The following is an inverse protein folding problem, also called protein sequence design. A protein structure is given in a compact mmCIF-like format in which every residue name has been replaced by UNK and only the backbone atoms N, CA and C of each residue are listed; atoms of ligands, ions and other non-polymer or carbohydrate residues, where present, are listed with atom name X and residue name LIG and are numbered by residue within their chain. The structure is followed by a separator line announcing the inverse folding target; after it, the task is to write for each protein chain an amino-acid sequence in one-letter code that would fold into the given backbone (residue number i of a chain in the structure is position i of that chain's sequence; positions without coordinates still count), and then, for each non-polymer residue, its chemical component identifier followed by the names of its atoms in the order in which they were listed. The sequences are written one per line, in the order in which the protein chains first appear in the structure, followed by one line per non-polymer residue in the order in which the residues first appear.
data_IF_146882147985
#
_entry.id   IF_146882147985
#
_cell.length_a   1.000
_cell.length_b   1.000
_cell.length_c   1.000
_cell.angle_alpha   90.00
_cell.angle_beta   90.00
_cell.angle_gamma   90.00
#
_symmetry.space_group_name_H-M   'P 1'
#
loop_
_entity.id
_entity.type
_entity.pdbx_description
1 polymer ?
#
# COMPACT_ATOMS: atom_id res chain seq x y z
N UNK A 1 -7.53 15.01 28.81
CA UNK A 1 -7.25 15.22 27.64
C UNK A 1 -8.68 15.58 27.01
N UNK A 2 -9.03 17.28 27.26
CA UNK A 2 -10.20 17.36 25.96
C UNK A 2 -10.31 16.56 24.70
N UNK A 3 -11.15 16.38 24.23
CA UNK A 3 -11.39 15.87 22.87
C UNK A 3 -11.20 17.04 21.78
N UNK A 4 -11.60 18.57 22.35
CA UNK A 4 -10.89 19.50 21.33
C UNK A 4 -9.35 19.87 21.59
N UNK A 5 -9.15 19.93 22.22
CA UNK A 5 -7.31 20.21 22.90
C UNK A 5 -6.47 18.56 21.90
N UNK A 6 -7.18 17.01 21.79
CA UNK A 6 -6.55 16.21 21.59
C UNK A 6 -6.75 16.64 19.34
N UNK A 7 -7.49 17.31 19.28
CA UNK A 7 -7.95 17.50 17.86
C UNK A 7 -6.86 18.20 17.29
N UNK A 8 -7.30 19.48 18.10
CA UNK A 8 -5.79 20.35 17.99
C UNK A 8 -4.89 20.14 17.95
N UNK A 9 -3.82 19.35 18.64
CA UNK A 9 -2.25 18.75 18.84
C UNK A 9 -2.35 17.74 18.07
N UNK A 10 -3.17 16.78 17.52
CA UNK A 10 -3.29 16.16 15.86
C UNK A 10 -2.86 17.26 14.76
N UNK A 11 -3.53 17.83 14.89
CA UNK A 11 -3.54 19.13 13.37
C UNK A 11 -2.43 19.21 13.66
N UNK A 12 -2.10 20.08 14.65
CA UNK A 12 -0.81 21.07 14.67
C UNK A 12 0.58 19.60 14.73
N UNK A 13 0.79 18.38 15.03
CA UNK A 13 1.90 17.38 14.60
C UNK A 13 1.83 16.93 13.43
N UNK A 14 0.35 16.85 12.49
CA UNK A 14 0.90 16.86 11.01
C UNK A 14 1.11 17.75 10.22
N UNK A 15 0.68 19.22 10.81
CA UNK A 15 1.35 20.05 9.60
C UNK A 15 2.68 20.47 9.82
N UNK A 16 2.92 20.02 11.23
CA UNK A 16 4.77 20.22 11.03
C UNK A 16 5.38 18.60 10.36
N UNK A 17 4.85 17.60 10.47
CA UNK A 17 4.99 16.35 9.73
C UNK A 17 5.18 16.45 8.12
N UNK A 18 4.07 17.21 7.63
CA UNK A 18 4.16 17.68 6.19
C UNK A 18 4.94 18.73 6.06
N UNK A 19 5.26 19.39 7.00
CA UNK A 19 6.62 21.20 6.63
C UNK A 19 7.85 19.98 6.81
N UNK A 20 8.02 18.96 7.27
CA UNK A 20 9.59 18.25 7.31
C UNK A 20 9.64 16.77 6.24
N UNK A 21 8.30 17.12 5.01
CA UNK A 21 8.37 15.96 4.59
C UNK A 21 7.66 14.68 4.87
N UNK A 22 6.56 14.70 5.69
CA UNK A 22 5.79 13.83 6.09
C UNK A 22 6.76 12.56 7.30
N UNK A 23 7.49 13.82 8.03
CA UNK A 23 8.13 13.03 8.58
C UNK A 23 8.09 13.46 10.03
N UNK A 24 7.64 13.11 11.39
CA UNK A 24 7.89 13.44 12.55
C UNK A 24 9.07 12.84 13.50
N UNK A 25 9.30 12.97 14.80
CA UNK A 25 9.75 12.30 15.78
C UNK A 25 9.32 11.65 16.50
N UNK A 26 9.48 10.68 17.37
CA UNK A 26 8.72 9.66 18.30
C UNK A 26 8.58 10.66 19.76
N UNK A 27 9.78 11.11 20.13
CA UNK A 27 9.72 11.97 21.27
C UNK A 27 8.84 13.31 21.39
N UNK A 28 8.98 13.91 19.65
CA UNK A 28 7.79 15.02 19.80
C UNK A 28 6.47 14.74 19.78
N UNK A 29 6.18 13.47 19.62
CA UNK A 29 4.63 12.64 19.94
C UNK A 29 4.37 12.58 20.90
N UNK A 30 5.71 12.29 21.83
CA UNK A 30 5.43 12.12 23.23
C UNK A 30 5.44 13.29 24.16
N UNK A 31 5.77 14.38 23.78
CA UNK A 31 6.03 16.00 24.26
C UNK A 31 4.83 16.45 23.88
N UNK A 32 4.21 15.83 22.87
CA UNK A 32 2.35 16.91 22.53
C UNK A 32 1.49 16.16 23.02
N UNK A 33 1.59 14.30 23.55
CA UNK A 33 0.41 14.06 23.71
C UNK A 33 0.95 13.18 25.23
N UNK A 34 1.97 12.94 25.59
CA UNK A 34 2.37 12.46 26.90
C UNK A 34 2.34 13.03 28.29
N UNK A 35 1.09 14.36 27.96
CA UNK A 35 0.95 14.39 29.34
C UNK A 35 -0.67 13.50 30.21
N UNK A 36 -0.88 14.47 31.39
CA UNK A 36 -1.72 13.00 32.26
C UNK A 36 -2.87 12.57 31.54
N UNK A 37 -2.72 11.44 30.70
CA UNK A 37 -4.17 10.59 30.54
C UNK A 37 -3.80 9.81 29.28
N UNK A 38 -2.57 9.98 28.77
CA UNK A 38 -2.30 8.98 27.77
C UNK A 38 -1.37 7.90 28.18
N UNK A 39 -2.27 6.87 28.07
CA UNK A 39 -1.86 5.22 28.24
C UNK A 39 -1.43 4.65 26.59
N UNK A 40 -0.26 4.11 27.01
CA UNK A 40 0.38 2.98 25.82
C UNK A 40 -0.12 2.98 24.63
N UNK A 41 -1.14 2.62 25.25
CA UNK A 41 -1.90 1.92 23.95
C UNK A 41 -3.07 3.01 23.03
N UNK A 42 -2.76 4.20 24.12
CA UNK A 42 -3.67 5.26 23.09
C UNK A 42 -2.87 6.01 22.43
N UNK A 43 -1.31 6.15 22.75
CA UNK A 43 -0.04 6.70 22.11
C UNK A 43 0.02 6.06 21.24
N UNK A 44 -0.17 4.46 21.36
CA UNK A 44 -0.30 4.00 19.98
C UNK A 44 -0.94 3.88 18.43
N UNK A 45 -2.65 4.22 19.36
CA UNK A 45 -3.69 4.68 17.94
C UNK A 45 -2.95 6.22 17.60
N UNK A 46 -2.51 6.90 18.13
CA UNK A 46 -1.95 8.13 17.63
C UNK A 46 -0.65 7.92 16.43
N UNK A 47 0.23 6.53 16.79
CA UNK A 47 1.28 6.24 16.19
C UNK A 47 0.72 6.01 14.87
N UNK A 48 -0.63 5.26 14.78
CA UNK A 48 -1.42 4.24 13.98
C UNK A 48 -1.72 5.03 12.70
N UNK A 49 -2.72 6.27 13.47
CA UNK A 49 -3.24 7.46 12.84
C UNK A 49 -2.30 8.48 12.06
N UNK A 50 -1.01 8.92 12.60
CA UNK A 50 -0.10 9.35 11.63
C UNK A 50 0.12 8.61 10.86
N UNK A 51 0.54 7.49 10.86
CA UNK A 51 0.79 6.38 9.50
C UNK A 51 0.12 6.17 8.73
N UNK A 52 -1.45 5.78 8.90
CA UNK A 52 -2.39 5.77 8.12
C UNK A 52 -2.68 7.45 6.83
N UNK A 53 -1.92 8.51 7.63
CA UNK A 53 -2.24 9.47 6.79
C UNK A 53 -0.68 10.16 6.77
N UNK A 54 0.28 9.10 6.31
CA UNK A 54 1.62 8.50 5.48
C UNK A 54 2.05 9.84 6.22
N UNK A 55 2.54 10.03 7.39
CA UNK A 55 3.19 10.57 8.23
C UNK A 55 4.43 9.42 8.64
N UNK A 56 5.81 9.21 8.70
CA UNK A 56 6.33 8.51 9.18
C UNK A 56 7.08 8.92 10.67
N UNK A 57 7.18 8.10 11.45
CA UNK A 57 7.66 8.58 12.68
C UNK A 57 8.77 8.07 13.45
N UNK A 58 9.94 9.06 13.17
CA UNK A 58 11.12 8.47 13.61
C UNK A 58 11.58 8.61 15.02
N UNK A 59 12.73 7.56 15.24
CA UNK A 59 13.06 7.62 16.82
C UNK A 59 12.26 6.41 17.71
N UNK A 60 11.59 5.86 17.33
CA UNK A 60 10.79 4.87 18.19
C UNK A 60 12.23 3.86 18.64
N UNK A 61 12.39 3.63 20.03
CA UNK A 61 13.77 2.75 20.92
C UNK A 61 13.40 1.42 20.24
N UNK A 62 15.00 0.78 20.05
CA UNK A 62 14.67 -0.61 19.12
C UNK A 62 14.14 -1.55 19.50
N UNK A 63 13.96 -1.89 21.35
CA UNK A 63 12.92 -2.89 21.49
C UNK A 63 11.42 -2.38 20.80
N UNK A 64 11.18 -1.01 21.08
CA UNK A 64 9.59 -1.13 20.22
C UNK A 64 9.45 -1.33 18.84
N UNK A 65 10.51 -1.34 18.19
CA UNK A 65 10.91 -1.58 16.94
C UNK A 65 10.84 -2.94 16.87
N UNK A 66 11.72 -4.03 17.36
CA UNK A 66 11.20 -5.21 17.76
C UNK A 66 10.42 -5.81 17.71
N UNK A 67 9.60 -5.42 18.90
CA UNK A 67 8.32 -5.62 19.45
C UNK A 67 7.57 -4.86 18.17
N UNK A 68 7.59 -4.60 17.55
CA UNK A 68 6.51 -3.81 16.38
C UNK A 68 6.74 -4.50 14.98
N UNK A 69 7.99 -5.09 14.92
CA UNK A 69 8.63 -5.98 13.16
C UNK A 69 7.83 -7.15 13.95
N UNK A 70 7.58 -8.11 14.93
CA UNK A 70 6.96 -9.57 15.74
C UNK A 70 5.49 -9.13 15.76
N UNK A 71 4.93 -7.73 15.77
CA UNK A 71 3.84 -7.13 16.47
C UNK A 71 3.08 -6.76 15.18
N UNK A 72 4.24 -6.33 14.14
CA UNK A 72 3.56 -5.67 12.54
C UNK A 72 3.91 -6.97 11.49
N UNK A 73 4.05 -8.26 12.18
CA UNK A 73 4.25 -9.71 11.52
C UNK A 73 2.53 -9.51 11.94
N UNK A 74 2.34 -9.04 12.83
CA UNK A 74 0.10 -9.68 13.23
C UNK A 74 -0.14 -7.94 12.51
N UNK A 75 0.44 -7.61 11.70
CA UNK A 75 -0.41 -6.87 10.71
C UNK A 75 -0.87 -8.48 9.74
N UNK A 76 -2.47 -8.10 9.57
CA UNK A 76 -2.53 -9.66 9.04
C UNK A 76 -2.39 -9.52 8.10
N UNK A 77 -1.32 -10.96 7.53
CA UNK A 77 -1.25 -10.97 6.27
C UNK A 77 -2.54 -11.30 5.70
N UNK A 78 -2.68 -10.53 4.20
CA UNK A 78 -4.26 -10.86 3.71
C UNK A 78 -4.24 -12.24 3.83
N UNK A 79 -5.26 -12.69 4.40
CA UNK A 79 -5.54 -14.19 4.58
C UNK A 79 -5.48 -14.51 3.33
N UNK A 80 -4.00 -15.66 2.69
CA UNK A 80 -4.37 -16.03 1.57
C UNK A 80 -5.11 -16.81 1.16
N UNK A 81 -5.56 -15.73 -0.05
CA UNK A 81 -7.29 -16.48 -0.77
C UNK A 81 -7.19 -17.54 -1.68
N UNK A 82 -7.91 -18.73 -1.73
CA UNK A 82 -7.55 -19.82 -2.50
C UNK A 82 -7.98 -19.31 -3.55
N UNK A 83 -7.08 -19.83 -4.85
CA UNK A 83 -7.28 -19.78 -6.43
C UNK A 83 -9.17 -19.81 -6.17
N UNK A 84 -9.75 -19.63 -7.40
CA UNK A 84 -10.74 -20.14 -8.33
C UNK A 84 -10.72 -20.84 -8.87
N UNK A 85 -11.41 -21.98 -9.26
CA UNK A 85 -11.58 -23.21 -10.35
C UNK A 85 -10.96 -22.22 -11.76
N UNK A 86 -11.11 -21.25 -12.07
CA UNK A 86 -11.01 -20.54 -13.26
C UNK A 86 -9.53 -20.36 -13.29
N UNK A 87 -9.46 -19.34 -12.45
CA UNK A 87 -7.68 -19.28 -12.09
C UNK A 87 -6.50 -20.40 -12.28
N UNK A 88 -7.19 -21.36 -11.29
CA UNK A 88 -6.32 -22.68 -11.21
C UNK A 88 -7.03 -23.71 -12.70
N UNK A 89 -7.60 -23.13 -13.36
CA UNK A 89 -7.38 -24.00 -15.07
C UNK A 89 -6.42 -22.77 -15.83
N UNK A 90 -6.57 -21.72 -15.88
CA UNK A 90 -5.49 -20.47 -16.26
C UNK A 90 -3.94 -21.25 -16.04
N UNK A 91 -4.09 -21.24 -14.34
CA UNK A 91 -1.93 -21.52 -14.11
C UNK A 91 -2.22 -22.69 -15.03
N UNK A 92 -2.90 -23.95 -14.67
CA UNK A 92 -2.48 -25.05 -15.16
C UNK A 92 -1.98 -25.17 -16.75
N UNK A 93 -2.77 -24.10 -17.70
CA UNK A 93 -2.45 -23.53 -18.69
C UNK A 93 -1.08 -23.26 -19.39
N UNK A 94 -1.17 -22.11 -17.94
CA UNK A 94 0.61 -20.95 -18.27
C UNK A 94 1.74 -21.71 -17.62
N UNK A 95 1.68 -22.74 -16.86
CA UNK A 95 2.19 -23.73 -16.52
C UNK A 95 3.05 -24.58 -17.67
N UNK A 96 1.90 -25.33 -18.43
CA UNK A 96 2.33 -26.28 -19.45
C UNK A 96 2.87 -25.41 -21.03
N UNK A 97 2.91 -24.51 -20.36
CA UNK A 97 3.83 -23.51 -22.07
C UNK A 97 5.17 -23.34 -21.63
N UNK A 98 5.90 -23.75 -20.33
CA UNK A 98 6.99 -23.55 -20.00
C UNK A 98 7.78 -24.68 -20.09
N UNK A 99 6.85 -25.98 -20.90
CA UNK A 99 7.60 -27.54 -21.13
C UNK A 99 8.77 -27.86 -20.06
N UNK A 100 8.28 -28.14 -19.03
CA UNK A 100 9.34 -28.85 -17.68
C UNK A 100 10.07 -29.55 -18.23
N UNK A 101 10.88 -29.71 -18.25
CA UNK A 101 11.85 -30.21 -18.80
C UNK A 101 12.39 -31.24 -17.41
N UNK A 102 12.98 -32.80 -17.43
CA UNK A 102 13.10 -33.35 -15.80
C UNK A 102 14.55 -33.50 -15.50
N UNK A 103 15.33 -32.41 -15.99
CA UNK A 103 16.66 -32.12 -16.74
C UNK A 103 16.64 -31.23 -14.88
N UNK A 104 17.17 -31.84 -14.33
CA UNK A 104 17.71 -30.94 -13.29
C UNK A 104 19.50 -30.56 -13.10
N UNK A 105 19.39 -29.77 -13.75
CA UNK A 105 20.52 -29.16 -13.72
C UNK A 105 20.44 -28.56 -12.45
N UNK A 106 21.92 -28.59 -11.37
CA UNK A 106 22.03 -28.22 -10.26
C UNK A 106 21.54 -26.54 -10.25
N UNK A 107 20.72 -26.10 -9.49
CA UNK A 107 20.65 -25.08 -9.30
C UNK A 107 21.66 -23.65 -8.95
N UNK A 108 22.25 -24.07 -8.51
CA UNK A 108 23.25 -23.22 -7.69
C UNK A 108 23.90 -23.16 -8.83
N UNK A 109 24.70 -23.87 -9.62
CA UNK A 109 25.22 -23.53 -11.09
C UNK A 109 24.40 -22.92 -11.88
N UNK A 110 23.36 -23.19 -12.27
CA UNK A 110 22.33 -22.40 -13.04
C UNK A 110 22.39 -20.60 -12.71
N UNK A 111 22.22 -20.37 -11.04
CA UNK A 111 22.35 -19.16 -10.89
C UNK A 111 23.64 -18.64 -11.04
N UNK A 112 24.68 -19.26 -10.94
CA UNK A 112 26.12 -18.90 -11.59
C UNK A 112 26.71 -18.52 -12.51
N UNK A 113 25.83 -19.24 -13.02
CA UNK A 113 26.03 -18.90 -14.86
C UNK A 113 25.08 -17.85 -15.28
N UNK A 114 24.12 -17.82 -14.62
CA UNK A 114 22.77 -16.55 -14.99
C UNK A 114 24.38 -15.27 -14.13
N UNK A 115 24.66 -15.24 -13.24
CA UNK A 115 25.02 -13.92 -12.54
C UNK A 115 26.25 -13.55 -13.22
N UNK A 116 26.87 -14.48 -13.80
CA UNK A 116 27.92 -14.67 -15.11
C UNK A 116 27.53 -14.43 -16.81
N UNK A 117 26.18 -13.68 -16.72
CA UNK A 117 25.38 -13.23 -17.68
C UNK A 117 25.63 -14.59 -18.78
N UNK A 118 25.17 -15.34 -18.43
CA UNK A 118 25.21 -16.48 -19.33
C UNK A 118 23.80 -16.60 -19.94
N UNK A 119 22.98 -16.13 -21.04
CA UNK A 119 21.73 -16.49 -21.22
C UNK A 119 20.83 -17.64 -21.50
N UNK A 120 21.93 -18.70 -21.88
CA UNK A 120 21.48 -20.06 -21.77
C UNK A 120 20.98 -20.63 -19.90
N UNK A 121 21.53 -19.99 -19.27
CA UNK A 121 21.44 -20.41 -17.93
C UNK A 121 20.47 -19.41 -17.30
N UNK A 122 19.67 -18.19 -17.75
CA UNK A 122 18.93 -17.29 -17.72
C UNK A 122 17.73 -18.31 -18.01
N UNK A 123 17.34 -18.07 -19.33
CA UNK A 123 15.99 -19.05 -20.24
C UNK A 123 15.96 -20.44 -19.07
N UNK A 124 16.96 -21.22 -19.28
CA UNK A 124 16.52 -22.04 -17.93
C UNK A 124 16.42 -22.10 -16.86
N UNK A 125 16.50 -21.49 -15.97
CA UNK A 125 16.59 -20.76 -14.96
C UNK A 125 15.13 -20.15 -14.60
N UNK A 126 14.69 -19.57 -15.46
CA UNK A 126 13.16 -18.86 -15.63
C UNK A 126 12.38 -20.00 -15.85
N UNK A 127 12.36 -20.92 -16.86
CA UNK A 127 11.97 -22.31 -17.04
C UNK A 127 11.12 -22.92 -15.39
N UNK A 128 12.82 -23.43 -15.18
CA UNK A 128 12.66 -24.11 -13.96
C UNK A 128 12.02 -23.69 -12.65
N UNK A 129 12.18 -22.20 -12.30
CA UNK A 129 11.36 -21.37 -11.02
C UNK A 129 10.09 -20.91 -11.50
N UNK A 130 9.71 -21.38 -12.67
CA UNK A 130 8.24 -21.20 -12.68
C UNK A 130 7.62 -21.72 -11.70
N UNK A 131 7.56 -22.84 -11.25
CA UNK A 131 6.69 -23.54 -10.17
C UNK A 131 7.06 -23.04 -8.98
N UNK A 132 8.00 -22.88 -8.40
CA UNK A 132 8.59 -21.91 -7.05
C UNK A 132 7.41 -20.58 -7.30
N UNK A 133 7.90 -19.61 -8.18
CA UNK A 133 7.50 -18.33 -8.72
C UNK A 133 5.59 -18.40 -8.66
N UNK A 134 5.35 -19.74 -9.00
CA UNK A 134 3.41 -19.79 -9.03
C UNK A 134 3.17 -19.80 -7.38
N UNK A 135 4.33 -20.51 -6.38
CA UNK A 135 3.57 -20.97 -5.55
C UNK A 135 3.76 -20.51 -4.39
N UNK A 136 4.69 -18.80 -4.78
CA UNK A 136 4.87 -17.47 -4.28
C UNK A 136 3.81 -16.78 -4.24
N UNK A 137 3.21 -16.54 -5.58
CA UNK A 137 2.24 -15.85 -6.10
C UNK A 137 0.73 -16.42 -5.88
N UNK A 138 0.82 -18.31 -5.26
CA UNK A 138 -0.15 -18.56 -4.28
C UNK A 138 -0.44 -18.02 -3.05
N UNK A 139 1.25 -18.04 -2.43
CA UNK A 139 0.85 -17.70 -1.11
C UNK A 139 0.28 -16.01 -0.52
N UNK A 140 0.36 -15.19 -1.93
CA UNK A 140 0.57 -13.50 -1.67
C UNK A 140 -0.92 -13.55 -2.16
N UNK A 141 -1.41 -14.29 -3.03
CA UNK A 141 -2.86 -14.78 -3.43
C UNK A 141 -3.96 -13.40 -2.40
N UNK A 142 -4.49 -12.47 -2.68
CA UNK A 142 -5.77 -11.91 -2.29
C UNK A 142 -6.78 -11.18 -2.89
N UNK A 143 -7.69 -10.88 -2.43
CA UNK A 143 -8.90 -10.84 -3.23
C UNK A 143 -8.96 -9.31 -3.50
N UNK A 144 -8.30 -8.55 -3.48
CA UNK A 144 -7.81 -7.34 -4.19
C UNK A 144 -7.18 -7.17 -5.22
N UNK A 145 -6.50 -8.04 -5.80
CA UNK A 145 -5.69 -8.04 -6.98
C UNK A 145 -5.54 -9.56 -7.93
N UNK A 146 -5.96 -8.96 -8.92
CA UNK A 146 -6.54 -10.40 -10.14
C UNK A 146 -5.34 -10.98 -10.14
N UNK A 147 -5.30 -12.38 -10.01
CA UNK A 147 -4.09 -13.55 -9.83
C UNK A 147 -3.15 -13.57 -11.00
N UNK A 148 -3.70 -13.11 -12.60
CA UNK A 148 -3.26 -12.83 -13.21
C UNK A 148 -2.42 -12.11 -12.70
N UNK A 149 -2.63 -10.94 -13.47
CA UNK A 149 -1.83 -9.49 -12.85
C UNK A 149 -0.22 -9.61 -11.48
N UNK A 150 -1.26 -10.41 -10.47
CA UNK A 150 -0.14 -10.92 -9.10
C UNK A 150 0.76 -11.54 -10.06
N UNK A 151 0.44 -12.91 -10.66
CA UNK A 151 1.38 -13.86 -11.32
C UNK A 151 2.05 -13.55 -12.66
N UNK A 152 1.61 -11.81 -13.40
CA UNK A 152 2.81 -11.32 -13.89
C UNK A 152 3.66 -10.27 -13.05
N UNK A 153 3.19 -9.74 -11.97
CA UNK A 153 4.00 -9.15 -11.37
C UNK A 153 5.33 -9.94 -10.65
N UNK A 154 4.75 -11.36 -10.64
CA UNK A 154 5.64 -12.12 -9.90
C UNK A 154 7.05 -12.26 -10.75
N UNK A 155 6.60 -12.59 -12.39
CA UNK A 155 7.93 -13.09 -13.50
C UNK A 155 8.45 -11.50 -13.14
N UNK A 156 7.72 -10.30 -13.52
CA UNK A 156 8.64 -8.54 -13.52
C UNK A 156 9.70 -8.82 -12.31
N UNK A 157 8.99 -9.43 -11.06
CA UNK A 157 9.87 -9.36 -9.93
C UNK A 157 10.71 -10.04 -9.95
N UNK A 158 10.84 -11.35 -10.61
CA UNK A 158 11.89 -12.13 -10.52
C UNK A 158 13.00 -11.65 -11.47
N UNK A 159 12.31 -11.50 -12.84
CA UNK A 159 13.40 -10.56 -14.14
C UNK A 159 13.98 -10.11 -13.23
N UNK A 160 13.74 -8.79 -12.62
CA UNK A 160 14.63 -7.68 -12.16
C UNK A 160 15.57 -8.10 -10.72
N UNK A 161 15.01 -9.18 -10.41
CA UNK A 161 15.97 -9.97 -9.17
C UNK A 161 16.96 -10.79 -9.97
N UNK A 162 16.64 -11.22 -11.06
CA UNK A 162 18.03 -11.65 -11.62
C UNK A 162 19.14 -10.49 -12.35
N UNK A 163 18.41 -9.27 -12.65
CA UNK A 163 19.09 -8.17 -13.20
C UNK A 163 20.28 -7.96 -11.64
N UNK A 164 19.75 -8.39 -10.79
CA UNK A 164 20.94 -7.90 -9.74
C UNK A 164 21.65 -9.11 -8.92
N UNK A 165 21.46 -10.11 -9.67
CA UNK A 165 22.11 -10.91 -9.31
C UNK A 165 23.68 -11.42 -9.41
N UNK A 166 24.14 -9.66 -10.67
CA UNK A 166 25.67 -9.34 -10.98
C UNK A 166 26.13 -8.58 -9.84
N UNK A 167 25.67 -8.26 -9.08
CA UNK A 167 26.40 -7.58 -8.00
C UNK A 167 26.60 -8.50 -7.03
N UNK A 168 25.56 -9.55 -6.79
CA UNK A 168 25.62 -10.47 -5.65
C UNK A 168 27.09 -11.28 -5.74
N UNK A 169 28.38 -11.02 -5.11
CA UNK A 169 29.40 -12.41 -4.57
C UNK A 169 28.24 -13.07 -3.38
N UNK A 170 27.14 -13.31 -3.23
CA UNK A 170 26.72 -14.27 -1.86
C UNK A 170 26.72 -15.93 -2.58
N UNK A 171 27.13 -16.65 -1.29
CA UNK A 171 27.14 -17.71 -1.46
C UNK A 171 25.37 -18.23 -1.33
N UNK A 172 24.83 -17.85 -1.25
CA UNK A 172 23.40 -17.75 -0.87
C UNK A 172 22.70 -16.72 -2.19
N UNK A 173 23.17 -16.97 -3.11
CA UNK A 173 22.45 -16.58 -4.31
C UNK A 173 20.63 -16.75 -4.32
N UNK A 174 20.25 -18.25 -4.30
CA UNK A 174 18.98 -18.59 -4.52
C UNK A 174 17.89 -17.92 -3.06
N UNK A 175 18.72 -17.67 -1.99
CA UNK A 175 18.06 -17.80 -0.85
C UNK A 175 17.80 -15.61 -1.03
N UNK A 176 18.84 -14.80 -1.49
CA UNK A 176 18.86 -13.85 -2.10
C UNK A 176 17.65 -12.96 -2.84
N UNK A 177 17.52 -14.36 -3.67
CA UNK A 177 17.08 -13.89 -5.02
C UNK A 177 15.36 -13.81 -4.47
N UNK A 178 14.60 -14.70 -3.59
CA UNK A 178 13.33 -15.43 -3.51
C UNK A 178 13.54 -14.50 -2.94
N UNK A 179 13.82 -13.85 -1.31
CA UNK A 179 13.76 -13.05 -0.85
C UNK A 179 13.71 -11.39 -1.33
N UNK A 180 14.39 -11.26 -2.43
CA UNK A 180 13.72 -9.97 -3.37
C UNK A 180 12.95 -9.78 -3.96
N UNK A 181 12.47 -11.50 -4.36
CA UNK A 181 11.37 -11.21 -5.48
C UNK A 181 9.90 -11.45 -4.46
N UNK A 182 10.32 -11.98 -2.98
CA UNK A 182 9.15 -11.53 -2.42
C UNK A 182 8.98 -10.03 -1.77
N UNK A 183 9.60 -9.39 -1.71
CA UNK A 183 10.09 -8.07 -1.07
C UNK A 183 9.23 -7.39 -2.53
N UNK A 184 9.80 -7.40 -3.45
CA UNK A 184 9.43 -6.46 -4.34
C UNK A 184 7.17 -6.92 -5.03
N UNK A 185 7.27 -8.40 -4.23
CA UNK A 185 5.76 -8.37 -4.59
C UNK A 185 4.96 -8.07 -3.59
N UNK A 186 5.66 -8.28 -2.25
CA UNK A 186 4.95 -7.34 -0.83
C UNK A 186 4.37 -5.39 -1.40
N UNK A 187 5.65 -5.12 -1.98
CA UNK A 187 6.10 -3.45 -2.18
C UNK A 187 4.74 -3.29 -3.20
N UNK A 188 4.61 -4.19 -4.16
CA UNK A 188 3.51 -4.05 -5.72
C UNK A 188 1.91 -4.22 -4.70
N UNK A 189 1.94 -5.13 -3.95
CA UNK A 189 0.34 -5.52 -3.13
C UNK A 189 0.08 -4.27 -1.95
N UNK A 190 0.98 -3.83 -1.77
CA UNK A 190 1.06 -2.85 -0.45
C UNK A 190 0.61 -1.37 -1.88
N UNK A 191 0.73 -1.10 -2.44
CA UNK A 191 0.59 0.29 -3.56
C UNK A 191 -0.80 0.03 -4.06
N UNK A 192 -0.79 -1.36 -4.37
CA UNK A 192 -2.26 -1.81 -5.16
C UNK A 192 -3.47 -1.39 -3.69
N UNK A 193 -3.26 -1.85 -2.50
CA UNK A 193 -3.93 -1.92 -1.37
C UNK A 193 -4.53 -0.36 -1.35
N UNK A 194 -3.17 0.53 -0.99
CA UNK A 194 -3.22 2.12 -1.25
C UNK A 194 -3.58 2.30 -1.62
N UNK A 195 -3.70 2.56 -3.67
CA UNK A 195 -4.48 2.97 -4.69
C UNK A 195 -5.95 2.83 -4.26
N UNK A 196 -6.42 1.30 -3.91
CA UNK A 196 -7.94 0.90 -3.67
C UNK A 196 -7.92 1.82 -2.40
N UNK A 197 -7.43 1.84 -1.28
CA UNK A 197 -8.17 2.94 -0.21
C UNK A 197 -8.62 4.17 -0.41
N UNK A 198 -7.61 5.15 -1.23
CA UNK A 198 -7.75 5.85 -1.81
C UNK A 198 -8.77 6.60 -2.80
N UNK A 199 -8.82 5.63 -3.88
CA UNK A 199 -10.28 5.21 -4.50
C UNK A 199 -11.55 4.91 -3.95
N UNK A 200 -11.39 4.18 -2.67
CA UNK A 200 -12.63 3.69 -1.77
C UNK A 200 -12.93 5.39 -1.09
N UNK A 201 -12.39 6.01 -0.37
CA UNK A 201 -12.40 6.88 0.31
C UNK A 201 -12.44 8.26 -0.65
N UNK A 202 -12.31 8.36 -2.26
CA UNK A 202 -12.89 9.16 -2.86
C UNK A 202 -14.92 9.25 -3.59
N UNK A 203 -14.82 7.88 -3.32
CA UNK A 203 -16.11 7.29 -3.47
C UNK A 203 -17.03 7.38 -2.53
N UNK A 204 -16.70 7.07 -1.07
CA UNK A 204 -17.28 7.51 -0.14
C UNK A 204 -17.70 8.95 0.29
N UNK A 205 -16.70 10.01 0.00
CA UNK A 205 -16.92 11.60 0.02
C UNK A 205 -17.65 11.66 -1.66
N UNK A 206 -17.88 11.18 -2.58
CA UNK A 206 -18.74 11.54 -3.55
C UNK A 206 -20.40 10.89 -3.09
N UNK A 207 -19.87 9.99 -2.30
CA UNK A 207 -21.61 9.57 -2.12
C UNK A 207 -22.07 10.32 -0.74
N UNK A 208 -21.40 10.75 0.19
CA UNK A 208 -21.53 11.42 0.93
C UNK A 208 -21.80 12.64 0.71
N UNK A 209 -21.33 13.26 -0.03
CA UNK A 209 -21.93 14.74 -0.91
C UNK A 209 -23.00 14.48 -1.34
N UNK A 210 -23.47 13.56 -2.14
CA UNK A 210 -24.55 13.65 -3.26
C UNK A 210 -25.90 13.49 -2.14
N UNK A 211 -26.01 12.86 -1.07
CA UNK A 211 -26.78 12.28 0.04
C UNK A 211 -27.11 13.71 0.78
N UNK A 212 -25.73 14.76 0.49
CA UNK A 212 -25.93 15.80 1.57
C UNK A 212 -26.85 17.04 0.80
N UNK A 213 -26.41 16.82 -0.73
CA UNK A 213 -26.72 17.56 -1.59
C UNK A 213 -28.42 17.25 -1.39
N UNK A 214 -28.86 16.47 -1.75
CA UNK A 214 -30.45 15.43 -2.06
C UNK A 214 -30.51 15.91 -0.76
N UNK A 215 -30.53 16.01 0.41
CA UNK A 215 -31.06 16.44 1.76
C UNK A 215 -31.15 18.02 1.73
N UNK A 216 -30.33 18.88 1.33
CA UNK A 216 -30.12 20.05 1.16
C UNK A 216 -31.34 20.93 0.37
N UNK A 217 -31.25 20.29 -0.94
CA UNK A 217 -31.94 20.36 -2.17
C UNK A 217 -33.71 19.98 -1.71
N UNK A 218 -33.93 18.68 -1.24
CA UNK A 218 -35.13 18.56 -0.31
C UNK A 218 -35.70 19.66 0.32
N UNK A 219 -35.01 20.78 0.65
CA UNK A 219 -35.51 22.03 1.05
C UNK A 219 -35.82 23.01 0.60
N UNK A 220 -35.66 22.93 -0.54
CA UNK A 220 -35.56 23.66 -1.91
C UNK A 220 -35.15 25.38 -1.74
N UNK A 221 -34.43 25.90 -0.77
CA UNK A 221 -33.64 27.01 -0.91
C UNK A 221 -32.79 27.47 -0.18
N UNK A 222 -31.41 26.35 0.06
CA UNK A 222 -29.96 26.61 0.86
C UNK A 222 -29.22 26.07 0.17
N UNK A 223 -28.20 27.33 -0.65
CA UNK A 223 -27.57 27.43 -0.99
C UNK A 223 -26.15 27.07 -0.47
N UNK A 224 -25.09 26.20 -0.70
CA UNK A 224 -23.91 25.63 -0.43
C UNK A 224 -22.94 26.90 -1.29
N UNK A 225 -21.72 27.42 -0.59
CA UNK A 225 -20.67 27.19 -1.15
C UNK A 225 -18.98 26.25 -1.11
N UNK A 226 -18.46 26.09 -1.54
CA UNK A 226 -17.27 25.68 -2.28
C UNK A 226 -16.55 25.41 -0.62
N UNK A 227 -16.66 26.16 0.32
CA UNK A 227 -16.04 26.53 1.60
C UNK A 227 -16.90 25.83 2.77
N UNK A 228 -18.28 25.50 2.45
CA UNK A 228 -18.95 25.27 3.62
C UNK A 228 -18.72 23.45 3.17
N UNK A 229 -18.66 23.38 1.64
CA UNK A 229 -18.73 21.89 1.85
C UNK A 229 -17.38 21.67 2.22
N UNK A 230 -16.26 22.16 1.44
CA UNK A 230 -14.74 21.98 2.37
C UNK A 230 -14.70 21.62 3.62
N UNK A 231 -14.93 22.64 4.26
CA UNK A 231 -14.73 22.96 5.80
C UNK A 231 -15.59 21.98 6.64
N UNK A 232 -16.49 21.38 6.05
CA UNK A 232 -17.03 19.80 6.27
C UNK A 232 -17.11 18.67 6.26
N UNK A 233 -16.57 18.57 5.14
CA UNK A 233 -15.53 17.15 4.40
C UNK A 233 -13.77 17.25 4.64
N UNK A 234 -13.83 18.35 5.67
CA UNK A 234 -12.11 18.45 5.93
C UNK A 234 -11.61 17.95 4.49
N UNK A 235 -11.57 18.54 3.79
CA UNK A 235 -11.00 18.63 2.29
C UNK A 235 -10.64 19.70 1.97
N UNK A 236 -9.72 19.96 0.97
CA UNK A 236 -9.16 21.77 0.54
C UNK A 236 -10.14 21.94 -0.64
N UNK A 237 -10.01 23.27 -0.83
CA UNK A 237 -11.49 24.15 -1.77
C UNK A 237 -10.99 23.42 -3.58
N UNK A 238 -9.77 23.13 -3.55
CA UNK A 238 -9.29 22.63 -5.00
C UNK A 238 -10.26 21.67 -5.49
N UNK A 239 -10.03 20.05 -4.18
CA UNK A 239 -10.26 18.70 -4.39
C UNK A 239 -11.78 18.90 -4.27
N UNK A 240 -12.69 19.76 -3.71
CA UNK A 240 -13.84 19.87 -3.21
C UNK A 240 -14.18 20.15 -4.82
N UNK A 241 -13.93 21.37 -5.28
CA UNK A 241 -14.45 21.61 -6.93
C UNK A 241 -13.68 20.75 -8.07
N UNK A 242 -12.95 19.80 -7.70
CA UNK A 242 -12.42 18.86 -8.52
C UNK A 242 -13.55 17.73 -8.57
N UNK A 243 -14.08 17.56 -7.36
CA UNK A 243 -15.30 16.37 -7.05
C UNK A 243 -16.22 16.83 -7.65
N UNK A 244 -16.80 18.19 -7.67
CA UNK A 244 -18.10 18.83 -8.40
C UNK A 244 -17.92 18.70 -9.39
N UNK A 245 -16.91 19.36 -10.27
CA UNK A 245 -16.79 18.87 -11.85
C UNK A 245 -17.10 17.34 -12.32
N UNK A 246 -16.93 16.53 -11.14
CA UNK A 246 -16.56 14.98 -11.52
C UNK A 246 -17.97 14.46 -11.67
N UNK A 247 -19.06 15.50 -10.40
CA UNK A 247 -20.31 14.45 -10.65
C UNK A 247 -21.11 15.76 -11.25
N UNK A 248 -20.99 16.74 -12.08
CA UNK A 248 -21.59 17.52 -12.84
C UNK A 248 -22.30 18.54 -12.04
N UNK A 249 -22.53 18.82 -10.90
CA UNK A 249 -22.83 19.27 -10.12
C UNK A 249 -22.52 21.30 -9.60
N UNK A 250 -22.35 21.91 -11.17
CA UNK A 250 -21.95 23.15 -10.91
C UNK A 250 -22.58 24.01 -10.59
N UNK A 251 -23.52 23.97 -9.22
CA UNK A 251 -24.17 24.73 -8.76
C UNK A 251 -23.58 25.61 -7.40
N UNK A 252 -22.40 25.98 -7.57
CA UNK A 252 -21.88 27.07 -7.09
C UNK A 252 -21.86 28.13 -7.58
N UNK A 253 -22.85 28.95 -7.50
CA UNK A 253 -23.11 30.27 -8.42
C UNK A 253 -21.82 31.18 -7.52
N UNK A 254 -20.51 31.38 -8.26
CA UNK A 254 -19.75 32.88 -7.57
C UNK A 254 -20.79 33.79 -7.61
N UNK A 255 -21.09 34.08 -5.71
CA UNK A 255 -21.79 35.39 -5.74
C UNK A 255 -20.60 36.75 -5.61
N UNK A 256 -20.90 37.73 -6.31
CA UNK A 256 -19.86 38.99 -6.42
C UNK A 256 -19.35 39.51 -5.20
N UNK A 257 -18.44 39.55 -5.01
CA UNK A 257 -17.30 40.13 -4.14
C UNK A 257 -18.11 41.76 -3.89
N UNK A 258 -18.24 42.08 -2.94
CA UNK A 258 -18.84 43.57 -2.42
C UNK A 258 -18.00 43.47 -0.98
#
# INVERSE_FOLDING_TARGET
MDIHEFQNKLKDIQTLALNNGKQVRAELVEKFFGEEGMDREKLQKVYDYLEVQGIHVTGRKEEDVREQEEAASVRKKPESVPLTPEEEEYLRDYLKTFGFEDNLLDRQELLRRCAAGEASARESLIRTCQRELTDIAREMNCEEVLFADLLGEANMAFLSALDTLEEAQEERLEESLWREVRRLLEEFLEEQTQQKKEDHFLVEKVQNLEEKLKSITEDGSIKYTIEELSAFLDMDTEEMEAILRLTGDETGKSGPSK
#
